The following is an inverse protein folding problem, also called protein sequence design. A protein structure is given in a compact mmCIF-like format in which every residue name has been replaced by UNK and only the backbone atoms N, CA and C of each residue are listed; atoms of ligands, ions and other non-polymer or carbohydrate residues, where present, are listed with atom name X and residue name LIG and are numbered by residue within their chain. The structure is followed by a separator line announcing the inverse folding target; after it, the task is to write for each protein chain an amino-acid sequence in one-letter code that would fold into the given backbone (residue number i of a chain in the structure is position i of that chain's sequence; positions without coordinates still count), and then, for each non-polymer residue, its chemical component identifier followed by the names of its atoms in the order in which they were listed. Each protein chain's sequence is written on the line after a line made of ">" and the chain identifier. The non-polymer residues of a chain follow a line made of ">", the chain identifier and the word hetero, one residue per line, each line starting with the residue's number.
data_IF_555160911515
#
_entry.id   IF_555160911515
#
_cell.length_a   1.000
_cell.length_b   1.000
_cell.length_c   1.000
_cell.angle_alpha   90.00
_cell.angle_beta   90.00
_cell.angle_gamma   90.00
#
_symmetry.space_group_name_H-M   'P 1'
#
loop_
_entity.id
_entity.type
_entity.pdbx_description
1 polymer ?
#
# COMPACT_ATOMS: atom_id res chain seq x y z
N UNK A 1 0.98 1.51 -24.63
CA UNK A 1 0.80 -0.11 -24.22
C UNK A 1 -0.50 -0.12 -24.57
N UNK A 2 -1.39 -1.49 -24.80
CA UNK A 2 -2.27 -1.55 -24.39
C UNK A 2 -2.36 -3.09 -24.07
N UNK A 3 -3.10 -2.81 -22.58
CA UNK A 3 -3.46 -4.17 -21.64
C UNK A 3 -5.10 -4.93 -22.44
N UNK A 4 -5.00 -5.92 -22.21
CA UNK A 4 -6.49 -6.63 -22.90
C UNK A 4 -7.93 -5.92 -21.92
N UNK A 5 -8.86 -5.72 -22.55
CA UNK A 5 -9.98 -5.25 -21.60
C UNK A 5 -10.69 -6.37 -20.29
N UNK A 6 -9.57 -6.67 -19.83
CA UNK A 6 -10.43 -7.53 -18.59
C UNK A 6 -10.91 -6.54 -17.82
N UNK A 7 -12.24 -7.81 -17.04
CA UNK A 7 -12.72 -7.03 -15.71
C UNK A 7 -12.02 -6.71 -15.11
N UNK A 8 -10.48 -7.08 -14.70
CA UNK A 8 -9.74 -6.62 -13.71
C UNK A 8 -8.09 -7.35 -14.33
N UNK A 9 -7.65 -5.79 -13.83
CA UNK A 9 -5.89 -5.78 -14.32
C UNK A 9 -5.29 -6.65 -12.72
N UNK A 10 -4.30 -7.06 -13.19
CA UNK A 10 -3.09 -7.74 -12.29
C UNK A 10 -1.74 -6.98 -12.36
N UNK A 11 -1.56 -5.71 -11.33
CA UNK A 11 -0.04 -5.49 -11.58
C UNK A 11 0.84 -5.97 -10.33
N UNK A 12 1.67 -6.44 -11.14
CA UNK A 12 2.50 -7.61 -10.34
C UNK A 12 4.16 -6.54 -10.72
N UNK A 13 4.66 -5.57 -9.16
CA UNK A 13 5.76 -4.95 -9.31
C UNK A 13 6.88 -6.42 -8.87
N UNK A 14 8.00 -6.41 -9.70
CA UNK A 14 9.49 -7.15 -9.09
C UNK A 14 10.86 -6.68 -8.73
N UNK A 15 11.33 -7.12 -8.02
CA UNK A 15 12.91 -6.68 -8.05
C UNK A 15 13.18 -7.95 -7.19
N UNK A 16 14.22 -8.93 -7.96
CA UNK A 16 14.73 -9.95 -7.27
C UNK A 16 13.92 -11.09 -6.98
N UNK A 17 12.85 -11.21 -7.85
CA UNK A 17 11.63 -12.12 -6.82
C UNK A 17 11.83 -13.66 -7.46
N UNK A 18 12.85 -13.76 -8.36
CA UNK A 18 13.07 -15.03 -8.51
C UNK A 18 12.59 -16.40 -7.72
N UNK A 19 12.85 -16.32 -6.25
CA UNK A 19 12.43 -17.32 -5.47
C UNK A 19 11.08 -16.78 -5.16
N UNK A 20 10.26 -16.25 -5.49
CA UNK A 20 9.20 -15.87 -4.87
C UNK A 20 8.10 -16.17 -6.11
N UNK A 21 8.52 -15.83 -7.16
CA UNK A 21 7.45 -15.71 -8.50
C UNK A 21 6.95 -17.15 -8.62
N UNK A 22 7.29 -18.50 -8.28
CA UNK A 22 6.72 -19.66 -8.88
C UNK A 22 5.43 -19.72 -7.56
N UNK A 23 5.75 -19.64 -6.68
CA UNK A 23 4.60 -19.94 -5.45
C UNK A 23 3.55 -18.36 -5.71
N UNK A 24 4.02 -16.94 -6.16
CA UNK A 24 2.89 -16.05 -6.18
C UNK A 24 2.01 -16.23 -7.64
N UNK A 25 2.56 -16.53 -8.56
CA UNK A 25 2.19 -17.05 -9.55
C UNK A 25 1.53 -18.29 -10.27
N UNK A 26 2.02 -19.12 -9.18
CA UNK A 26 1.07 -20.33 -9.12
C UNK A 26 -0.25 -20.15 -8.51
N UNK A 27 -0.25 -19.80 -7.52
CA UNK A 27 -1.44 -19.18 -6.70
C UNK A 27 -2.52 -17.71 -7.56
N UNK A 28 -1.69 -17.38 -8.22
CA UNK A 28 -2.64 -16.41 -9.01
C UNK A 28 -3.39 -17.25 -10.42
N UNK A 29 -2.39 -18.23 -10.73
CA UNK A 29 -3.04 -18.75 -12.11
C UNK A 29 -4.30 -19.82 -11.82
N UNK A 30 -3.84 -20.28 -10.31
CA UNK A 30 -4.98 -21.22 -9.63
C UNK A 30 -6.43 -20.52 -9.18
N UNK A 31 -6.64 -19.26 -9.85
CA UNK A 31 -7.81 -18.60 -8.96
C UNK A 31 -9.13 -18.94 -9.40
N UNK A 32 -10.08 -19.35 -9.08
CA UNK A 32 -11.43 -19.53 -9.78
C UNK A 32 -11.74 -18.37 -10.61
N UNK A 33 -11.35 -17.22 -10.54
CA UNK A 33 -11.81 -15.82 -11.08
C UNK A 33 -11.01 -15.59 -12.52
N UNK A 34 -11.63 -15.55 -13.30
CA UNK A 34 -10.53 -16.13 -14.58
C UNK A 34 -10.17 -14.52 -16.09
N UNK A 35 -11.27 -13.92 -15.45
CA UNK A 35 -11.45 -12.69 -16.08
C UNK A 35 -10.30 -11.44 -15.86
N UNK A 36 -9.07 -12.13 -15.63
CA UNK A 36 -8.06 -10.91 -15.68
C UNK A 36 -7.05 -10.80 -16.87
N UNK A 37 -6.05 -10.00 -16.50
CA UNK A 37 -4.46 -9.63 -17.32
C UNK A 37 -3.79 -9.66 -16.32
N UNK A 38 -2.55 -9.93 -16.81
CA UNK A 38 -1.38 -9.58 -15.68
C UNK A 38 -0.38 -9.07 -16.73
N UNK A 39 0.49 -7.63 -16.02
CA UNK A 39 1.17 -6.96 -16.38
C UNK A 39 2.25 -6.97 -15.27
N UNK A 40 3.63 -7.60 -15.75
CA UNK A 40 4.10 -7.14 -14.82
C UNK A 40 5.42 -6.27 -15.16
N UNK A 41 5.82 -5.86 -13.67
CA UNK A 41 6.93 -4.47 -14.04
C UNK A 41 8.14 -4.52 -13.04
N UNK A 42 9.18 -5.17 -13.74
CA UNK A 42 10.73 -5.42 -13.11
C UNK A 42 11.42 -4.27 -12.78
N UNK A 43 11.50 -3.69 -11.72
CA UNK A 43 12.49 -2.90 -11.12
C UNK A 43 13.50 -2.62 -11.00
N UNK A 44 14.55 -3.79 -12.50
CA UNK A 44 15.78 -3.75 -12.30
C UNK A 44 16.21 -4.68 -11.76
N UNK A 45 15.99 -6.23 -11.83
CA UNK A 45 15.98 -6.99 -11.11
C UNK A 45 17.31 -7.66 -11.57
N UNK A 46 18.38 -7.95 -11.17
CA UNK A 46 19.59 -8.37 -11.43
C UNK A 46 19.88 -10.32 -11.14
N UNK A 47 18.99 -10.92 -10.74
CA UNK A 47 18.93 -12.78 -10.54
C UNK A 47 18.27 -12.87 -11.88
N UNK A 48 17.62 -14.43 -11.74
CA UNK A 48 16.99 -14.84 -13.03
C UNK A 48 15.10 -14.39 -13.21
N UNK A 49 14.83 -13.69 -12.48
CA UNK A 49 13.34 -13.15 -12.29
C UNK A 49 12.99 -12.67 -14.12
N UNK A 50 13.73 -12.35 -15.05
CA UNK A 50 13.32 -12.18 -16.09
C UNK A 50 13.27 -13.22 -16.86
N UNK A 51 14.04 -14.50 -16.68
CA UNK A 51 14.37 -15.25 -17.57
C UNK A 51 13.29 -16.10 -17.12
N UNK A 52 13.17 -16.66 -15.70
CA UNK A 52 11.56 -17.46 -15.09
C UNK A 52 10.62 -16.59 -15.54
N UNK A 53 10.24 -15.62 -15.73
CA UNK A 53 9.10 -15.42 -16.29
C UNK A 53 8.54 -15.50 -17.70
N UNK A 54 9.83 -15.25 -18.60
CA UNK A 54 9.61 -15.68 -20.32
C UNK A 54 9.65 -17.36 -20.10
N UNK A 55 10.36 -17.87 -19.84
CA UNK A 55 10.23 -19.15 -19.93
C UNK A 55 8.98 -20.16 -19.41
N UNK A 56 8.34 -19.84 -18.47
CA UNK A 56 7.26 -20.42 -17.59
C UNK A 56 6.16 -19.73 -17.80
N UNK A 57 5.98 -18.23 -18.35
CA UNK A 57 4.64 -17.88 -18.31
C UNK A 57 4.72 -16.44 -19.61
N UNK A 58 4.78 -17.26 -20.93
CA UNK A 58 5.05 -16.43 -21.60
C UNK A 58 3.75 -15.53 -22.10
N UNK A 59 2.99 -15.89 -21.78
CA UNK A 59 1.59 -15.12 -22.01
C UNK A 59 1.80 -13.37 -21.18
N UNK A 60 2.42 -13.53 -20.13
CA UNK A 60 2.48 -12.69 -19.16
C UNK A 60 2.93 -11.00 -20.09
N UNK A 61 2.62 -10.37 -19.86
CA UNK A 61 3.42 -8.96 -20.31
C UNK A 61 4.43 -8.17 -19.57
N UNK A 62 5.63 -8.13 -20.02
CA UNK A 62 6.65 -7.52 -19.40
C UNK A 62 7.19 -5.99 -19.81
N UNK A 63 7.00 -5.50 -18.38
CA UNK A 63 8.13 -4.27 -19.37
C UNK A 63 9.28 -3.82 -17.71
N UNK A 64 10.47 -4.50 -18.49
CA UNK A 64 11.86 -3.81 -17.88
C UNK A 64 12.47 -2.51 -17.49
N UNK A 65 12.72 -2.06 -16.21
CA UNK A 65 13.50 -1.06 -16.06
C UNK A 65 14.98 -1.12 -16.09
N UNK A 66 16.12 -0.50 -16.26
CA UNK A 66 17.21 -0.42 -16.18
C UNK A 66 17.85 0.02 -14.59
N UNK A 67 16.78 0.11 -13.95
CA UNK A 67 16.99 0.46 -12.52
C UNK A 67 16.09 0.65 -11.81
N UNK A 68 15.89 0.19 -10.23
CA UNK A 68 14.67 0.54 -9.47
C UNK A 68 13.73 1.89 -9.35
N UNK A 69 12.76 1.75 -9.90
CA UNK A 69 12.20 3.35 -10.78
C UNK A 69 11.01 3.81 -9.02
N UNK A 70 10.94 2.56 -8.25
CA UNK A 70 9.90 3.00 -6.86
C UNK A 70 8.77 1.39 -6.92
N UNK A 71 8.05 1.58 -6.18
CA UNK A 71 6.84 1.03 -5.74
C UNK A 71 5.92 1.95 -6.40
N UNK A 72 5.89 2.71 -6.16
CA UNK A 72 4.89 3.42 -6.62
C UNK A 72 4.78 4.29 -7.95
N UNK A 73 5.84 4.71 -8.37
CA UNK A 73 5.81 4.59 -10.40
C UNK A 73 5.80 3.00 -11.02
N UNK A 74 6.09 2.45 -10.35
CA UNK A 74 5.67 1.33 -10.90
C UNK A 74 4.84 0.89 -11.49
N UNK A 75 3.77 1.01 -10.14
CA UNK A 75 2.59 0.62 -9.92
C UNK A 75 1.68 1.53 -11.12
N UNK A 76 1.81 3.10 -10.99
CA UNK A 76 1.39 4.23 -12.04
C UNK A 76 1.47 3.55 -13.35
N UNK A 77 2.56 3.29 -13.85
CA UNK A 77 2.55 2.71 -14.91
C UNK A 77 1.60 2.07 -15.49
N UNK A 78 1.35 0.64 -14.90
CA UNK A 78 0.55 -0.20 -14.90
C UNK A 78 -0.85 0.47 -14.94
N UNK A 79 -1.37 0.82 -13.74
CA UNK A 79 -2.58 1.72 -13.63
C UNK A 79 -3.11 2.66 -15.12
N UNK A 80 -1.81 3.18 -15.39
CA UNK A 80 -2.49 4.23 -16.60
C UNK A 80 -2.56 3.76 -17.89
N UNK A 81 -1.84 1.67 -17.70
CA UNK A 81 -2.43 1.98 -19.08
C UNK A 81 -3.04 0.55 -18.97
N UNK A 82 -3.73 0.35 -17.58
CA UNK A 82 -5.09 -0.29 -17.80
C UNK A 82 -6.43 0.19 -18.39
N UNK A 83 -7.49 -0.67 -19.49
CA UNK A 83 -8.84 -0.15 -19.69
C UNK A 83 -9.58 -1.14 -18.22
N UNK A 84 -9.21 -1.95 -17.66
CA UNK A 84 -9.95 -2.90 -16.55
C UNK A 84 -10.82 -2.22 -15.89
N UNK A 85 -11.98 -2.77 -15.27
CA UNK A 85 -13.00 -2.41 -14.14
C UNK A 85 -12.17 -1.77 -13.15
N UNK A 86 -11.07 -2.74 -12.94
CA UNK A 86 -11.03 -3.45 -11.61
C UNK A 86 -9.14 -2.83 -11.60
N UNK A 87 -8.38 -3.08 -10.62
CA UNK A 87 -7.19 -3.11 -10.64
C UNK A 87 -6.63 -3.95 -9.07
N UNK A 88 -5.66 -4.85 -9.18
CA UNK A 88 -5.21 -5.39 -8.15
C UNK A 88 -3.79 -5.27 -8.39
N UNK A 89 -3.00 -4.40 -7.04
CA UNK A 89 -1.62 -4.42 -6.92
C UNK A 89 -1.40 -5.50 -5.77
N UNK A 90 -0.66 -6.87 -6.67
CA UNK A 90 -0.29 -7.92 -6.01
C UNK A 90 1.31 -7.48 -6.02
N UNK A 91 2.27 -7.88 -4.69
CA UNK A 91 3.59 -8.06 -4.08
C UNK A 91 3.99 -9.20 -4.89
N UNK A 92 5.13 -9.24 -5.10
CA UNK A 92 5.58 -10.49 -5.14
C UNK A 92 5.98 -11.56 -4.58
N UNK A 93 5.76 -11.58 -3.05
CA UNK A 93 5.90 -12.09 -1.78
C UNK A 93 4.96 -12.88 -1.35
N UNK A 94 3.35 -12.65 -1.98
CA UNK A 94 2.06 -13.04 -1.81
C UNK A 94 1.78 -13.75 -2.32
N UNK A 95 1.18 -15.29 -1.33
CA UNK A 95 0.12 -16.22 -2.24
C UNK A 95 -1.52 -15.78 -2.14
N UNK A 96 -1.90 -16.29 -3.14
CA UNK A 96 -3.25 -15.97 -2.90
C UNK A 96 -4.24 -17.16 -2.84
N UNK A 97 -5.30 -17.64 -1.91
CA UNK A 97 -6.16 -18.81 -1.57
C UNK A 97 -7.20 -18.50 -2.97
N UNK A 98 -7.36 -19.74 -3.19
CA UNK A 98 -8.44 -20.33 -4.75
C UNK A 98 -9.23 -18.87 -5.15
N UNK A 99 -10.15 -18.64 -3.83
CA UNK A 99 -11.37 -17.69 -4.20
C UNK A 99 -10.77 -16.22 -3.79
N UNK A 100 -9.74 -15.69 -3.48
CA UNK A 100 -9.46 -14.19 -3.25
C UNK A 100 -9.67 -13.25 -4.20
N UNK A 101 -9.36 -13.45 -5.45
CA UNK A 101 -9.87 -12.68 -6.58
C UNK A 101 -11.56 -12.27 -6.63
N UNK A 102 -12.14 -13.55 -6.82
CA UNK A 102 -13.50 -13.36 -7.43
C UNK A 102 -14.55 -13.12 -5.83
N UNK A 103 -13.80 -13.27 -4.50
CA UNK A 103 -14.43 -12.83 -3.15
C UNK A 103 -14.45 -11.04 -3.21
N UNK A 104 -13.49 -10.67 -3.78
CA UNK A 104 -13.15 -9.50 -3.79
C UNK A 104 -13.81 -8.76 -5.12
N UNK A 105 -13.77 -8.80 -6.07
CA UNK A 105 -14.42 -8.65 -7.07
C UNK A 105 -15.86 -8.59 -7.28
N UNK A 106 -16.48 -9.52 -7.06
CA UNK A 106 -17.78 -9.72 -6.57
C UNK A 106 -18.49 -8.51 -5.65
N UNK A 107 -17.84 -8.70 -4.06
CA UNK A 107 -17.61 -7.35 -3.53
C UNK A 107 -17.95 -6.14 -4.13
N UNK A 108 -17.14 -5.62 -4.91
CA UNK A 108 -16.81 -4.68 -5.91
C UNK A 108 -18.00 -4.31 -6.76
N UNK A 109 -18.32 -5.17 -7.13
CA UNK A 109 -19.46 -5.10 -7.94
C UNK A 109 -20.60 -4.71 -7.75
N UNK A 110 -21.32 -4.67 -6.12
CA UNK A 110 -21.97 -4.76 -5.62
C UNK A 110 -21.94 -3.48 -4.61
N UNK A 111 -20.77 -2.82 -4.32
CA UNK A 111 -21.10 -1.98 -4.09
C UNK A 111 -20.06 -0.93 -4.44
N UNK A 112 -20.65 0.16 -5.64
CA UNK A 112 -20.23 1.36 -6.21
C UNK A 112 -19.71 2.14 -5.19
N UNK A 113 -19.89 2.62 -3.83
CA UNK A 113 -19.36 3.23 -3.70
C UNK A 113 -17.80 3.08 -2.94
N UNK A 114 -17.69 2.16 -3.16
CA UNK A 114 -16.16 1.14 -2.87
C UNK A 114 -15.31 1.05 -3.45
N UNK A 115 -14.36 2.03 -3.19
CA UNK A 115 -12.78 2.38 -4.03
C UNK A 115 -12.27 1.44 -3.81
N UNK A 116 -11.77 0.33 -2.53
CA UNK A 116 -10.64 -0.43 -2.81
C UNK A 116 -11.65 -1.87 -1.59
N UNK A 117 -10.85 -3.03 -1.48
CA UNK A 117 -11.04 -3.72 -0.96
C UNK A 117 -10.09 -4.64 -0.67
N UNK A 118 -9.55 -5.18 0.57
CA UNK A 118 -8.52 -6.43 1.10
C UNK A 118 -9.03 -7.46 1.62
N UNK A 119 -8.59 -8.74 1.41
CA UNK A 119 -8.46 -9.52 1.84
C UNK A 119 -8.56 -9.59 3.31
N UNK A 120 -7.72 -10.97 3.89
CA UNK A 120 -7.36 -11.31 5.59
C UNK A 120 -5.88 -11.53 4.59
N UNK A 121 -4.84 -10.49 5.25
CA UNK A 121 -3.49 -10.93 4.83
C UNK A 121 -2.93 -11.76 6.33
N UNK A 122 -2.62 -13.11 5.78
CA UNK A 122 -1.83 -14.30 6.57
C UNK A 122 0.02 -13.81 6.37
N UNK A 123 0.47 -14.10 7.94
CA UNK A 123 1.93 -14.60 7.37
C UNK A 123 2.33 -15.58 6.51
N UNK A 124 3.14 -15.26 6.15
CA UNK A 124 4.19 -16.91 5.27
C UNK A 124 5.36 -16.72 5.93
N UNK A 125 5.75 -17.94 5.87
CA UNK A 125 7.15 -18.36 6.55
C UNK A 125 7.76 -18.77 5.11
N UNK A 126 8.24 -17.93 4.41
CA UNK A 126 9.12 -18.24 2.91
C UNK A 126 10.05 -19.24 3.16
N UNK A 127 11.41 -19.03 4.33
CA UNK A 127 12.22 -19.85 5.08
C UNK A 127 11.97 -21.52 4.84
N UNK A 128 11.04 -21.96 5.63
CA UNK A 128 9.66 -22.98 5.66
C UNK A 128 9.16 -23.42 4.60
N UNK A 129 8.71 -22.44 4.24
CA UNK A 129 7.31 -23.11 3.26
C UNK A 129 5.89 -23.00 3.78
N UNK A 130 5.93 -22.16 5.42
CA UNK A 130 5.11 -22.35 6.16
C UNK A 130 4.24 -21.43 5.88
N UNK A 131 2.42 -21.62 5.67
CA UNK A 131 1.30 -20.58 6.58
C UNK A 131 0.74 -20.75 7.61
N UNK A 132 1.14 -19.62 7.99
CA UNK A 132 0.64 -19.40 9.53
C UNK A 132 0.10 -18.42 9.84
N UNK A 133 -0.90 -18.61 10.80
CA UNK A 133 -2.08 -18.12 11.21
C UNK A 133 -2.21 -16.85 11.96
N UNK A 134 -1.05 -16.47 12.14
CA UNK A 134 -0.75 -15.05 12.37
C UNK A 134 -1.11 -13.99 11.47
N UNK A 135 -1.97 -12.97 11.90
CA UNK A 135 -2.39 -11.51 11.25
C UNK A 135 -1.25 -10.97 10.45
N UNK A 136 -1.44 -10.69 9.40
CA UNK A 136 -0.10 -9.65 8.52
C UNK A 136 -1.04 -8.05 8.41
N UNK A 137 -2.23 -8.29 7.77
CA UNK A 137 -3.10 -6.88 7.66
C UNK A 137 -4.51 -7.39 7.18
N UNK A 138 -5.59 -6.70 8.20
CA UNK A 138 -6.92 -6.69 7.81
C UNK A 138 -7.16 -5.14 7.10
N UNK A 139 -6.22 -4.43 6.39
CA UNK A 139 -6.22 -2.93 6.28
C UNK A 139 -6.11 -2.38 7.30
N UNK A 140 -6.24 -0.93 7.29
CA UNK A 140 -5.55 0.07 7.95
C UNK A 140 -6.33 0.76 9.16
N UNK A 141 -5.88 1.18 9.91
CA UNK A 141 -6.26 1.87 11.25
C UNK A 141 -5.47 3.65 11.61
N UNK A 142 -6.01 4.33 11.56
CA UNK A 142 -5.48 5.67 12.24
C UNK A 142 -5.66 5.76 13.90
N UNK A 143 -4.57 6.15 14.60
CA UNK A 143 -4.47 6.93 15.90
C UNK A 143 -4.98 8.44 15.87
N UNK A 144 -5.32 8.83 17.30
CA UNK A 144 -5.37 10.20 17.39
C UNK A 144 -4.01 10.94 16.95
N UNK A 145 -2.78 10.14 17.06
CA UNK A 145 -1.37 10.47 16.94
C UNK A 145 -0.68 10.46 15.41
N UNK A 146 -2.10 10.61 14.59
CA UNK A 146 -1.66 10.19 13.51
C UNK A 146 -0.72 9.12 12.40
N UNK A 147 -0.74 8.14 13.95
CA UNK A 147 -0.02 6.69 13.38
C UNK A 147 -1.02 6.06 12.69
N UNK A 148 -0.29 5.68 11.44
CA UNK A 148 -1.25 4.29 10.84
C UNK A 148 -0.41 3.19 10.71
N UNK A 149 -1.45 2.21 11.21
CA UNK A 149 -0.33 0.73 11.27
C UNK A 149 -1.49 -0.16 10.77
N UNK A 150 -1.63 -1.27 10.50
CA UNK A 150 -2.29 -2.52 9.87
C UNK A 150 -2.97 -2.81 11.12
N UNK A 151 -4.14 -3.27 10.65
CA UNK A 151 -5.25 -3.83 11.47
C UNK A 151 -4.68 -5.23 11.74
N UNK A 152 -4.89 -5.59 13.40
CA UNK A 152 -4.55 -6.66 14.14
C UNK A 152 -3.10 -7.34 13.70
N UNK A 153 -2.33 -6.83 12.79
CA UNK A 153 -0.90 -7.38 12.89
C UNK A 153 0.22 -8.10 14.20
N UNK A 154 0.31 -9.43 13.55
CA UNK A 154 0.89 -10.03 14.61
C UNK A 154 0.60 -10.67 15.76
N UNK A 155 -0.68 -10.46 15.82
CA UNK A 155 -1.86 -10.92 16.46
C UNK A 155 -2.41 -12.71 15.87
N UNK A 156 -2.75 -13.65 16.48
CA UNK A 156 -3.67 -14.94 15.88
C UNK A 156 -4.72 -14.49 15.42
N UNK A 157 -5.22 -15.14 14.15
CA UNK A 157 -6.35 -14.98 13.22
C UNK A 157 -7.49 -15.82 14.14
N UNK A 158 -8.54 -14.84 14.20
CA UNK A 158 -9.97 -15.24 14.70
C UNK A 158 -11.07 -14.85 13.73
N UNK A 159 -11.82 -15.71 13.76
CA UNK A 159 -13.12 -15.60 13.04
C UNK A 159 -13.70 -13.86 13.36
N UNK A 160 -13.79 -12.97 12.08
CA UNK A 160 -14.80 -12.00 12.03
C UNK A 160 -15.79 -11.84 11.14
N UNK A 161 -15.95 -10.42 11.01
CA UNK A 161 -16.69 -10.31 9.88
C UNK A 161 -16.43 -9.06 8.83
N UNK A 162 -16.71 -8.98 7.48
CA UNK A 162 -16.53 -8.02 6.86
C UNK A 162 -16.47 -6.24 7.27
N UNK A 163 -16.06 -5.45 7.01
CA UNK A 163 -15.85 -4.08 7.98
C UNK A 163 -15.29 -3.25 6.88
N UNK A 164 -16.32 -2.31 7.02
CA UNK A 164 -15.80 -0.72 6.70
C UNK A 164 -13.96 -0.61 7.66
N UNK A 165 -13.14 -0.40 6.71
CA UNK A 165 -11.56 0.13 6.71
C UNK A 165 -11.21 1.53 6.95
N UNK A 166 -10.26 2.26 7.42
CA UNK A 166 -9.48 3.31 6.72
C UNK A 166 -8.83 3.14 5.65
N UNK A 167 -8.34 2.11 5.16
CA UNK A 167 -7.85 1.79 3.83
C UNK A 167 -7.65 0.94 3.60
N UNK A 168 -6.90 -0.19 2.79
CA UNK A 168 -6.17 -1.05 2.31
C UNK A 168 -4.82 -1.21 2.47
N UNK A 169 -4.06 -2.09 3.27
CA UNK A 169 -2.44 -2.13 2.45
C UNK A 169 -2.32 -2.37 1.47
N UNK A 170 -1.01 -2.52 1.20
CA UNK A 170 -0.61 -2.40 -0.38
C UNK A 170 0.08 -3.68 -0.50
N UNK A 171 -0.40 -4.91 0.15
CA UNK A 171 -0.15 -6.31 -0.23
C UNK A 171 -0.88 -6.86 -1.57
N UNK A 172 -2.35 -7.17 -1.62
CA UNK A 172 -2.80 -7.40 -2.48
C UNK A 172 -4.22 -7.44 -2.79
N UNK A 173 -4.11 -5.73 -2.83
CA UNK A 173 -5.69 -4.92 -2.51
C UNK A 173 -5.95 -5.20 -3.98
N UNK A 174 -7.65 -4.98 -4.16
CA UNK A 174 -8.29 -4.68 -5.42
C UNK A 174 -8.93 -2.59 -5.39
N UNK A 175 -8.59 -2.07 -6.49
CA UNK A 175 -9.09 -0.90 -6.00
C UNK A 175 -9.86 -0.34 -7.42
N UNK A 176 -11.23 0.03 -7.37
CA UNK A 176 -12.01 0.46 -8.61
C UNK A 176 -11.17 1.62 -9.77
N UNK A 177 -10.63 1.63 -10.61
CA UNK A 177 -9.56 2.44 -11.58
C UNK A 177 -10.71 3.80 -11.84
N UNK A 178 -11.97 3.48 -11.39
CA UNK A 178 -12.63 5.11 -11.71
C UNK A 178 -12.48 5.92 -10.60
N UNK A 179 -12.38 4.88 -9.12
CA UNK A 179 -12.28 6.11 -7.97
C UNK A 179 -10.98 6.42 -7.83
N UNK A 180 -9.86 5.46 -8.56
CA UNK A 180 -8.32 6.28 -8.40
C UNK A 180 -8.07 7.50 -9.49
N UNK A 181 -9.24 7.09 -10.66
CA UNK A 181 -9.10 8.35 -11.35
C UNK A 181 -9.66 10.07 -10.61
N UNK A 182 -10.32 9.48 -9.89
CA UNK A 182 -11.10 10.47 -8.97
C UNK A 182 -10.40 11.25 -8.36
N UNK A 183 -9.29 10.65 -7.32
CA UNK A 183 -8.61 10.76 -6.60
C UNK A 183 -6.91 10.94 -6.88
N UNK A 184 -6.62 11.05 -8.62
CA UNK A 184 -5.05 10.92 -8.79
C UNK A 184 -4.76 12.46 -8.10
N UNK A 185 -3.22 12.47 -8.18
CA UNK A 185 -2.57 13.57 -8.58
C UNK A 185 -2.02 14.39 -9.82
N UNK A 186 -1.28 15.01 -9.53
CA UNK A 186 -0.39 15.61 -10.76
C UNK A 186 1.33 15.73 -10.16
N UNK A 187 1.70 14.91 -11.12
CA UNK A 187 3.14 15.03 -10.48
C UNK A 187 3.63 16.54 -11.06
N UNK A 188 5.32 16.86 -10.97
CA UNK A 188 5.65 17.85 -11.09
C UNK A 188 5.77 18.34 -12.63
N UNK A 189 5.74 17.47 -13.89
CA UNK A 189 5.50 17.97 -15.45
C UNK A 189 3.78 17.72 -15.61
N UNK A 190 3.12 17.70 -14.68
CA UNK A 190 1.65 17.82 -14.90
C UNK A 190 0.51 16.09 -15.23
N UNK A 191 1.63 14.85 -15.38
CA UNK A 191 0.95 13.52 -15.40
C UNK A 191 0.68 13.37 -14.43
N UNK A 192 -0.52 12.78 -14.79
CA UNK A 192 -0.85 11.93 -14.17
C UNK A 192 -0.28 11.22 -12.84
N UNK A 193 -0.36 10.76 -11.46
CA UNK A 193 -0.04 10.14 -10.73
C UNK A 193 -1.27 9.10 -9.63
N UNK A 194 -1.50 8.25 -10.20
CA UNK A 194 -2.21 7.92 -9.14
C UNK A 194 -1.62 6.96 -7.26
N UNK A 195 -0.58 6.58 -6.91
CA UNK A 195 0.24 6.78 -6.10
C UNK A 195 1.32 8.07 -6.40
N UNK A 196 1.84 8.95 -5.25
CA UNK A 196 2.44 10.07 -5.10
C UNK A 196 3.95 9.46 -5.41
N UNK A 197 5.07 9.86 -6.27
CA UNK A 197 5.84 9.15 -6.91
C UNK A 197 7.17 9.60 -5.91
N UNK A 198 6.92 10.64 -5.31
CA UNK A 198 7.81 11.50 -4.31
C UNK A 198 7.72 10.60 -3.29
N UNK A 199 7.21 9.28 -2.65
CA UNK A 199 7.20 8.52 -1.98
C UNK A 199 8.36 7.76 -2.26
N UNK A 200 8.46 7.18 -3.78
CA UNK A 200 9.06 5.89 -3.91
C UNK A 200 9.05 4.43 -3.45
N UNK A 201 9.38 4.41 -2.14
CA UNK A 201 8.03 3.34 -1.48
C UNK A 201 8.09 3.25 -0.29
N UNK A 202 6.49 3.11 0.54
CA UNK A 202 6.33 3.06 2.07
C UNK A 202 5.39 4.17 1.91
N UNK A 203 4.51 3.70 2.77
CA UNK A 203 3.41 4.77 3.07
C UNK A 203 2.14 5.37 2.01
N UNK A 204 2.40 4.86 0.57
CA UNK A 204 1.88 5.30 -0.28
C UNK A 204 0.38 4.67 -0.53
N UNK A 205 0.19 3.61 -0.08
CA UNK A 205 -0.99 3.18 0.45
C UNK A 205 -2.13 3.76 1.17
N UNK A 206 -1.03 4.39 3.04
CA UNK A 206 -2.01 5.27 3.79
C UNK A 206 -1.94 6.63 2.90
N UNK A 207 -1.14 7.29 1.99
CA UNK A 207 -1.56 8.49 1.34
C UNK A 207 -2.81 8.43 0.50
N UNK A 208 -3.21 7.30 -0.22
CA UNK A 208 -4.04 7.07 -0.90
C UNK A 208 -5.54 6.47 -0.26
N UNK A 209 -5.23 5.84 0.77
CA UNK A 209 -6.66 5.77 1.61
C UNK A 209 -6.87 7.13 2.40
N UNK A 210 -6.06 8.18 2.58
CA UNK A 210 -6.09 9.57 2.69
C UNK A 210 -6.99 10.22 1.99
N UNK A 211 -6.77 10.16 0.76
CA UNK A 211 -7.14 10.60 -0.30
C UNK A 211 -8.81 10.19 -0.81
N UNK A 212 -9.52 9.12 -0.62
CA UNK A 212 -10.58 8.15 -0.63
C UNK A 212 -11.11 8.61 0.52
N UNK A 213 -10.88 8.72 1.37
CA UNK A 213 -11.75 8.83 2.97
C UNK A 213 -11.91 10.61 2.21
N UNK A 214 -11.22 11.25 1.96
CA UNK A 214 -11.62 12.54 1.62
C UNK A 214 -12.30 12.95 0.45
N UNK A 215 -12.13 12.13 -0.74
CA UNK A 215 -13.44 12.27 -1.43
C UNK A 215 -14.97 11.72 -0.99
N UNK A 216 -15.12 10.82 -0.05
CA UNK A 216 -16.14 10.29 0.47
C UNK A 216 -16.19 8.86 -0.28
N UNK A 217 -15.23 8.13 -0.46
CA UNK A 217 -15.05 6.93 -0.54
C UNK A 217 -15.05 6.00 0.55
N UNK A 218 -15.22 4.61 0.13
CA UNK A 218 -15.37 3.50 1.12
C UNK A 218 -13.97 2.51 1.05
N UNK A 219 -13.29 2.04 1.78
CA UNK A 219 -12.55 0.80 1.64
C UNK A 219 -13.12 -0.37 2.66
N UNK A 220 -13.37 -1.59 1.92
CA UNK A 220 -13.98 -2.66 3.11
C UNK A 220 -12.45 -3.79 3.03
N UNK A 221 -12.45 -4.72 3.91
CA UNK A 221 -12.17 -5.98 4.32
C UNK A 221 -13.16 -7.00 4.30
N UNK A 222 -12.38 -7.91 3.22
CA UNK A 222 -13.37 -8.87 3.17
C UNK A 222 -12.65 -10.37 3.80
N UNK A 223 -13.17 -10.95 4.85
CA UNK A 223 -12.36 -12.36 5.62
C UNK A 223 -12.58 -13.16 4.88
N UNK A 224 -13.61 -13.54 4.13
CA UNK A 224 -13.82 -14.81 2.97
C UNK A 224 -12.63 -14.75 2.15
N UNK A 225 -11.82 -13.56 1.53
CA UNK A 225 -10.41 -13.90 1.04
C UNK A 225 -9.68 -13.86 1.62
N UNK A 226 -8.69 -14.96 1.10
CA UNK A 226 -7.31 -15.07 2.10
C UNK A 226 -6.33 -14.96 1.25
N UNK A 227 -5.18 -14.45 1.60
CA UNK A 227 -3.62 -14.47 0.96
C UNK A 227 -2.70 -14.44 2.31
N UNK A 228 -1.31 -14.90 1.81
CA UNK A 228 -0.43 -15.06 2.46
C UNK A 228 0.80 -14.45 2.18
N UNK A 229 1.68 -13.56 3.37
CA UNK A 229 2.34 -12.76 2.77
C UNK A 229 3.36 -12.96 3.77
N UNK A 230 5.01 -13.24 2.74
CA UNK A 230 6.26 -12.80 3.71
C UNK A 230 6.79 -11.52 3.86
N UNK A 231 6.04 -11.06 4.64
CA UNK A 231 6.69 -9.36 4.71
C UNK A 231 7.90 -9.43 5.28
N UNK A 232 8.57 -8.58 4.46
CA UNK A 232 10.08 -7.87 4.92
C UNK A 232 10.24 -7.55 6.10
N UNK A 233 8.85 -6.43 6.61
CA UNK A 233 8.80 -5.95 7.76
C UNK A 233 7.90 -6.32 8.23
N UNK A 234 8.35 -7.53 9.07
CA UNK A 234 7.39 -7.94 10.42
C UNK A 234 6.50 -7.13 11.36
N UNK A 235 5.50 -6.71 11.51
CA UNK A 235 4.98 -6.35 12.58
C UNK A 235 5.10 -7.13 14.36
N UNK A 236 4.95 -6.80 15.45
CA UNK A 236 5.08 -7.58 16.37
C UNK A 236 3.99 -7.52 17.22
N UNK A 237 3.92 -8.56 18.09
CA UNK A 237 2.50 -8.82 19.15
C UNK A 237 3.36 -7.75 20.25
N UNK A 238 4.40 -7.72 20.87
CA UNK A 238 4.66 -6.81 21.80
C UNK A 238 4.72 -5.34 21.19
N UNK A 239 3.86 -4.48 21.77
CA UNK A 239 3.36 -3.09 21.89
C UNK A 239 4.91 -2.34 22.22
N UNK A 240 5.80 -3.22 23.81
CA UNK A 240 6.11 -2.45 24.10
C UNK A 240 7.64 -1.24 23.20
N UNK A 241 7.69 -0.26 24.22
CA UNK A 241 9.07 0.54 23.85
C UNK A 241 9.87 -0.36 22.97
N UNK A 242 10.71 -1.73 24.00
CA UNK A 242 11.70 -2.19 23.63
C UNK A 242 11.85 -2.80 22.55
N UNK A 243 10.59 -3.61 22.59
CA UNK A 243 10.05 -4.53 21.15
C UNK A 243 10.12 -3.57 19.83
N UNK A 244 9.26 -2.55 20.09
CA UNK A 244 9.22 -1.46 18.83
C UNK A 244 10.59 -1.04 18.35
N UNK A 245 11.77 -0.42 19.85
CA UNK A 245 13.21 -0.13 19.33
C UNK A 245 14.20 -1.32 18.29
N UNK A 246 13.99 -2.49 18.87
CA UNK A 246 14.39 -3.93 18.37
C UNK A 246 13.74 -4.15 17.09
N UNK A 247 12.60 -4.40 16.67
CA UNK A 247 12.14 -4.40 15.69
C UNK A 247 12.64 -3.70 14.49
N UNK A 248 12.59 -1.98 15.12
CA UNK A 248 13.57 -1.04 13.97
C UNK A 248 14.89 -1.15 13.50
N UNK A 249 15.40 -1.31 15.03
CA UNK A 249 17.07 -2.11 14.57
C UNK A 249 17.27 -2.46 13.18
N UNK A 250 16.29 -3.71 13.13
CA UNK A 250 16.84 -4.64 12.48
C UNK A 250 16.24 -4.25 10.82
N UNK A 251 15.31 -2.78 10.94
CA UNK A 251 15.12 -2.51 9.26
C UNK A 251 15.95 -1.77 8.78
N UNK A 252 16.03 -2.43 7.24
CA UNK A 252 16.77 -1.46 6.22
C UNK A 252 16.76 0.12 6.77
N UNK A 253 17.85 0.68 6.10
CA UNK A 253 18.05 1.86 6.15
C UNK A 253 17.45 2.66 5.56
N UNK A 254 16.93 2.18 4.15
CA UNK A 254 15.85 3.05 3.04
C UNK A 254 14.31 2.88 3.27
N UNK A 255 13.99 1.62 3.79
CA UNK A 255 12.81 1.85 4.82
C UNK A 255 12.59 3.03 5.78
N UNK A 256 13.25 2.82 7.00
CA UNK A 256 13.47 3.85 7.97
C UNK A 256 13.28 5.36 7.18
N UNK A 257 14.40 5.45 6.26
CA UNK A 257 14.11 7.56 5.68
C UNK A 257 12.91 7.14 4.79
N UNK A 258 12.66 6.36 4.14
CA UNK A 258 11.25 7.18 3.17
C UNK A 258 9.81 6.61 4.39
N UNK A 259 9.52 5.73 5.03
CA UNK A 259 8.73 5.65 5.80
C UNK A 259 8.54 7.02 6.91
N UNK A 260 9.46 7.49 7.50
CA UNK A 260 9.39 8.84 8.38
C UNK A 260 9.50 9.92 7.30
N UNK A 261 9.85 9.49 6.24
CA UNK A 261 10.07 10.95 4.98
C UNK A 261 8.31 11.46 4.77
N UNK A 262 7.88 10.17 4.41
CA UNK A 262 6.72 9.92 3.90
C UNK A 262 5.45 9.94 5.03
N UNK A 263 5.71 9.36 6.36
CA UNK A 263 4.49 10.00 7.10
C UNK A 263 4.36 11.48 7.31
N UNK A 264 5.41 12.52 6.93
CA UNK A 264 5.31 14.06 7.21
C UNK A 264 4.92 13.93 6.26
N UNK A 265 5.14 13.51 4.66
CA UNK A 265 4.29 14.10 3.39
C UNK A 265 2.72 14.02 3.48
N UNK A 266 2.57 12.45 3.91
CA UNK A 266 0.59 11.91 3.73
C UNK A 266 0.45 13.12 4.74
N UNK A 267 0.68 13.53 6.21
CA UNK A 267 -0.03 14.35 7.00
C UNK A 267 -0.17 15.94 6.54
N UNK A 268 0.95 16.36 5.88
CA UNK A 268 1.31 17.69 5.43
C UNK A 268 0.02 17.62 3.71
N UNK A 269 -0.05 16.83 3.48
CA UNK A 269 -1.32 16.89 2.13
C UNK A 269 -2.36 16.94 2.21
N UNK A 270 -2.60 15.46 3.11
CA UNK A 270 -3.98 15.52 3.73
C UNK A 270 -4.69 15.57 4.64
N UNK A 271 -4.08 16.33 5.87
CA UNK A 271 -4.74 16.55 7.16
C UNK A 271 -5.48 17.81 6.66
N UNK A 272 -6.93 17.77 7.59
CA UNK A 272 -6.92 19.22 8.25
C UNK A 272 -6.54 19.97 9.29
N UNK A 273 -6.35 20.59 8.90
CA UNK A 273 -5.65 22.26 9.67
C UNK A 273 -6.56 22.18 11.29
N UNK A 274 -7.84 22.30 11.47
CA UNK A 274 -8.60 21.60 12.58
C UNK A 274 -8.64 20.41 13.21
N UNK A 275 -8.54 19.22 12.48
CA UNK A 275 -8.40 18.02 12.95
C UNK A 275 -6.59 17.96 14.20
N UNK A 276 -6.08 18.59 13.49
CA UNK A 276 -4.37 18.79 13.39
C UNK A 276 -4.36 19.38 14.96
N UNK A 277 -5.13 21.26 14.99
CA UNK A 277 -5.32 21.75 16.24
C UNK A 277 -5.82 20.55 17.29
N UNK A 278 -7.14 19.86 16.95
CA UNK A 278 -8.02 19.04 17.33
C UNK A 278 -7.24 17.75 18.60
N UNK A 279 -6.12 17.65 17.75
CA UNK A 279 -5.51 16.27 18.28
C UNK A 279 -3.88 17.01 18.43
N UNK A 280 -3.32 18.19 18.71
CA UNK A 280 -2.26 18.88 19.03
C UNK A 280 -1.23 18.20 19.90
N UNK A 281 -1.54 17.79 21.11
CA UNK A 281 -0.92 17.36 21.89
C UNK A 281 -0.82 15.97 21.69
N UNK A 282 -1.15 14.90 21.00
CA UNK A 282 -1.30 13.50 21.13
C UNK A 282 -0.14 13.54 19.60
N UNK A 283 -0.41 14.63 18.72
CA UNK A 283 0.57 14.60 17.04
C UNK A 283 2.12 15.01 17.99
N UNK A 284 1.89 15.99 18.71
CA UNK A 284 3.23 17.15 18.74
C UNK A 284 4.03 15.84 20.02
N UNK A 285 3.62 15.30 20.86
CA UNK A 285 4.34 14.44 21.54
C UNK A 285 4.82 13.35 20.94
N UNK A 286 4.23 12.62 20.22
CA UNK A 286 4.16 11.59 19.47
C UNK A 286 5.43 11.90 18.00
N UNK A 287 5.58 12.93 17.80
CA UNK A 287 6.49 13.37 16.91
C UNK A 287 7.89 13.78 17.35
N UNK A 288 7.24 14.29 18.72
CA UNK A 288 9.13 14.61 19.83
C UNK A 288 9.33 13.46 19.96
N UNK A 289 8.78 12.76 20.32
CA UNK A 289 9.27 11.04 21.10
C UNK A 289 10.32 10.52 19.89
N UNK A 290 9.43 10.72 18.64
CA UNK A 290 9.62 9.80 17.23
C UNK A 290 11.15 10.33 16.96
N UNK A 291 11.11 12.19 16.98
CA UNK A 291 12.40 12.46 16.39
C UNK A 291 14.02 12.72 17.59
N UNK A 292 13.38 12.49 18.87
CA UNK A 292 14.41 12.60 20.00
C UNK A 292 15.35 10.94 19.51
N UNK A 293 13.75 9.72 19.13
CA UNK A 293 14.71 8.71 19.36
C UNK A 293 15.50 8.40 17.85
N UNK A 294 14.97 9.37 16.91
CA UNK A 294 15.77 9.46 15.21
C UNK A 294 17.16 10.23 15.63
N UNK A 295 17.39 10.96 16.53
CA UNK A 295 18.20 11.85 16.71
C UNK A 295 19.32 10.83 17.65
N UNK A 296 18.89 10.33 18.73
CA UNK A 296 19.98 9.61 19.21
C UNK A 296 20.01 8.03 19.07
N UNK A 297 19.38 7.68 18.40
CA UNK A 297 19.37 6.30 18.04
C UNK A 297 19.33 5.67 16.82
N UNK A 298 18.59 6.47 15.03
CA UNK A 298 18.75 6.11 14.09
C UNK A 298 19.08 7.64 13.54
N UNK A 299 20.24 8.04 13.50
CA UNK A 299 20.71 9.41 12.65
C UNK A 299 20.78 9.42 11.38
N UNK A 300 20.88 8.18 10.68
CA UNK A 300 20.99 8.04 9.27
C UNK A 300 19.40 8.53 8.57
N UNK A 301 18.07 8.28 9.50
CA UNK A 301 17.02 8.45 9.19
C UNK A 301 16.73 9.79 9.28
N UNK A 302 17.48 10.81 9.74
CA UNK A 302 17.65 12.32 9.65
C UNK A 302 17.66 12.66 7.97
N UNK A 303 18.14 12.00 7.08
CA UNK A 303 18.01 12.42 5.81
C UNK A 303 16.61 12.20 5.02
N UNK A 304 15.19 11.55 5.67
CA UNK A 304 14.24 11.40 4.81
C UNK A 304 13.44 12.98 5.67
N UNK A 305 14.17 13.65 6.71
CA UNK A 305 13.73 14.86 6.92
C UNK A 305 14.13 16.17 5.98
N UNK A 306 15.40 16.10 5.49
CA UNK A 306 16.06 16.63 4.63
C UNK A 306 15.31 16.91 3.60
N UNK A 307 14.81 15.46 3.00
CA UNK A 307 14.13 15.07 1.59
C UNK A 307 12.73 15.48 1.65
N UNK A 308 12.47 15.52 2.86
CA UNK A 308 10.63 16.35 3.62
C UNK A 308 10.85 17.78 2.92
N UNK A 309 11.96 18.44 3.38
CA UNK A 309 12.05 19.84 3.13
C UNK A 309 12.46 20.07 1.72
N UNK A 310 13.62 19.42 1.49
CA UNK A 310 13.50 19.81 -0.16
C UNK A 310 12.47 19.59 -0.94
N UNK A 311 11.53 18.68 -0.34
CA UNK A 311 10.31 18.44 -1.22
C UNK A 311 8.86 19.58 -1.01
N UNK A 312 9.10 20.09 0.05
CA UNK A 312 8.21 21.09 0.44
C UNK A 312 6.95 21.53 -0.60
N UNK A 313 8.07 22.45 -1.61
CA UNK A 313 7.58 23.11 -2.59
C UNK A 313 6.07 22.11 -3.67
N UNK A 314 6.25 20.50 -3.97
CA UNK A 314 5.47 19.87 -4.67
C UNK A 314 4.54 19.28 -3.32
N UNK A 315 5.13 19.31 -2.00
CA UNK A 315 4.02 18.84 -0.74
C UNK A 315 3.16 19.93 -0.92
N UNK A 316 3.29 21.32 -0.90
CA UNK A 316 2.28 22.50 -1.12
C UNK A 316 0.95 22.39 -2.17
N UNK A 317 1.81 22.16 -3.55
CA UNK A 317 1.28 21.99 -4.67
C UNK A 317 0.49 20.85 -4.60
N UNK A 318 0.70 19.98 -4.27
CA UNK A 318 -0.24 18.59 -3.77
C UNK A 318 -0.97 19.18 -3.23
N UNK A 319 -1.16 19.23 -1.75
CA UNK A 319 -1.73 20.15 -0.72
C UNK A 319 -3.08 20.78 -1.49
N UNK A 320 -2.59 21.69 -2.09
CA UNK A 320 -3.54 22.84 -2.75
C UNK A 320 -4.53 21.76 -4.14
N UNK A 321 -3.89 21.36 -4.42
CA UNK A 321 -4.96 20.37 -5.54
C UNK A 321 -5.95 19.66 -4.87
N UNK A 322 -5.48 18.05 -3.62
CA UNK A 322 -6.10 17.56 -2.93
C UNK A 322 -7.53 18.60 -2.29
N UNK A 323 -7.41 19.54 -1.82
CA UNK A 323 -7.74 20.65 -1.04
C UNK A 323 -9.50 21.50 -2.27
N UNK A 324 -8.72 21.46 -3.65
CA UNK A 324 -9.36 22.18 -4.39
C UNK A 324 -10.19 21.15 -5.27
N UNK A 325 -9.17 19.34 -5.49
CA UNK A 325 -10.35 18.71 -6.37
C UNK A 325 -10.25 17.57 -5.89
N UNK A 326 -10.20 16.99 -4.75
CA UNK A 326 -10.46 15.95 -4.33
C UNK A 326 -11.30 16.38 -2.94
N UNK A 327 -10.99 17.07 -2.04
CA UNK A 327 -11.47 16.91 -0.94
C UNK A 327 -13.43 17.22 -0.72
N UNK A 328 -14.20 16.52 -1.18
CA UNK A 328 -15.98 16.61 -0.68
C UNK A 328 -15.91 16.22 0.74
N UNK A 329 -15.50 16.14 1.95
CA UNK A 329 -15.68 15.75 3.40
C UNK A 329 -15.23 17.00 4.05
N UNK A 330 -16.19 17.04 5.14
CA UNK A 330 -15.68 17.85 6.24
C UNK A 330 -14.49 16.93 7.78
N UNK A 331 -14.14 18.16 8.08
CA UNK A 331 -12.75 17.28 9.31
C UNK A 331 -13.24 16.56 10.30
N UNK A 332 -14.94 16.87 10.61
CA UNK A 332 -15.30 15.97 11.37
C UNK A 332 -16.10 14.14 11.15
N UNK A 333 -15.92 14.22 9.52
CA UNK A 333 -15.90 13.11 8.73
C UNK A 333 -14.89 12.23 9.16
N UNK A 334 -13.71 12.83 8.77
CA UNK A 334 -12.57 12.51 8.62
C UNK A 334 -11.54 11.76 10.21
N UNK A 335 -11.91 12.93 11.07
CA UNK A 335 -11.69 12.70 12.59
C UNK A 335 -12.82 11.21 12.73
N UNK A 336 -13.62 10.76 12.75
CA UNK A 336 -14.32 9.42 13.12
C UNK A 336 -13.28 8.56 12.73
N UNK A 337 -12.43 7.88 11.86
CA UNK A 337 -11.63 7.22 11.94
C UNK A 337 -10.00 7.00 13.26
N UNK A 338 -10.19 8.35 14.06
CA UNK A 338 -9.28 8.38 14.36
C UNK A 338 -9.87 8.14 15.81
N UNK A 339 -8.64 6.91 16.12
CA UNK A 339 -8.96 5.81 17.54
C UNK A 339 -7.78 6.17 18.48
#
# INVERSE_FOLDING_TARGET
>A
MKIPENKLAISLVTYNAERYLPFCLSSLFEQSFNDFSVLVIDNGSSDRTIQHLKENYPQIKIVSHSSNIGFAKAHNQAISWSKAKYICLLNQDVILEKDYLKNLVEFLDDNEKVASVTGKILSWDFKNNKKLTNVDSKGLKVFKNHMVVDIDQGLKDVPDLENEVFGTSGAAPIYRIKSLNDVKLKNSLGADEYFDELFFSYKEDVDLAYRFRLAGFKSYYIPSSIAYHDRTVKGKLDVSNKAIIKARKNRDKMVKIYSYKNHLQTLCKNEFFTNFIKYFFHITWYEFRKIMYIIFLEPSTLKGLVMFFKQRKYIKQKRKYIKKNIRKIKSRELSKWYI
#
